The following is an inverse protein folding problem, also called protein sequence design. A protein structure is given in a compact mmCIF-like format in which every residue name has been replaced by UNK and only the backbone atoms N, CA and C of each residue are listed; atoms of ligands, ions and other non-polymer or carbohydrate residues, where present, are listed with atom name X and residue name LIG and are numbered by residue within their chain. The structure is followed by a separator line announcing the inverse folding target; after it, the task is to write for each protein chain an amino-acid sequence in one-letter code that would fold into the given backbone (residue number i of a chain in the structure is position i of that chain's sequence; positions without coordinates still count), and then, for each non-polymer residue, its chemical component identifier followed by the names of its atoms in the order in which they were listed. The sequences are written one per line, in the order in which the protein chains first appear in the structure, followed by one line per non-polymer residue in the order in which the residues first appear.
data_IF_727403885513
#
_entry.id   IF_727403885513
#
_cell.length_a   1.000
_cell.length_b   1.000
_cell.length_c   1.000
_cell.angle_alpha   90.00
_cell.angle_beta   90.00
_cell.angle_gamma   90.00
#
_symmetry.space_group_name_H-M   'P 1'
#
loop_
_entity.id
_entity.type
_entity.pdbx_description
1 polymer ?
#
# COMPACT_ATOMS: atom_id res chain seq x y z
N UNK A 1 -11.28 -23.06 31.36
CA UNK A 1 -10.57 -21.88 33.07
C UNK A 1 -9.82 -21.56 32.36
N UNK A 2 -10.38 -19.50 32.13
CA UNK A 2 -9.29 -18.64 32.04
C UNK A 2 -8.59 -18.53 30.67
N UNK A 3 -8.67 -17.87 29.48
CA UNK A 3 -8.70 -16.43 29.63
C UNK A 3 -7.54 -15.58 29.73
N UNK A 4 -7.21 -14.93 28.16
CA UNK A 4 -6.61 -13.30 28.17
C UNK A 4 -5.40 -13.93 26.63
N UNK A 5 -5.44 -13.11 25.67
CA UNK A 5 -5.82 -11.62 25.22
C UNK A 5 -4.12 -11.63 25.52
N UNK A 6 -3.22 -12.04 24.19
CA UNK A 6 -2.12 -10.84 23.83
C UNK A 6 -2.26 -9.94 23.49
N UNK A 7 -2.67 -8.60 24.34
CA UNK A 7 -2.53 -7.39 24.00
C UNK A 7 -1.25 -7.07 23.39
N UNK A 8 -0.82 -6.01 22.46
CA UNK A 8 0.39 -5.71 21.90
C UNK A 8 0.34 -4.21 22.71
N UNK A 9 1.39 -4.37 23.39
CA UNK A 9 1.73 -3.06 24.34
C UNK A 9 2.24 -1.98 23.70
N UNK A 10 1.50 -0.96 23.41
CA UNK A 10 2.02 0.63 22.99
C UNK A 10 3.40 0.67 23.99
N UNK A 11 4.82 1.23 23.35
CA UNK A 11 5.49 2.01 23.54
C UNK A 11 5.65 3.32 23.94
N UNK A 12 5.06 3.97 24.26
CA UNK A 12 4.99 5.72 23.82
C UNK A 12 6.15 6.12 24.73
N UNK A 13 6.99 7.07 24.32
CA UNK A 13 7.95 8.35 24.70
C UNK A 13 7.42 8.84 25.74
N UNK A 14 7.78 8.59 26.97
CA UNK A 14 7.67 10.15 27.82
C UNK A 14 8.83 10.02 28.65
N UNK A 15 9.75 10.79 29.23
CA UNK A 15 10.57 11.04 30.02
C UNK A 15 10.31 12.04 31.01
N UNK A 16 11.10 11.76 32.75
CA UNK A 16 12.50 11.17 32.77
C UNK A 16 12.68 10.75 34.39
N UNK A 17 13.75 9.66 34.38
CA UNK A 17 14.67 10.30 35.85
C UNK A 17 15.60 8.68 35.91
N UNK A 18 16.28 8.85 36.73
CA UNK A 18 17.61 8.03 37.77
C UNK A 18 17.92 7.26 37.03
N UNK A 19 19.59 7.40 36.97
CA UNK A 19 20.58 5.88 37.08
C UNK A 19 20.91 4.73 36.30
N UNK A 20 22.17 5.59 36.43
CA UNK A 20 23.03 4.53 35.61
C UNK A 20 23.16 3.80 34.16
N UNK A 21 24.36 3.89 33.39
CA UNK A 21 24.56 3.16 32.25
C UNK A 21 23.35 3.27 31.20
N UNK A 22 23.40 4.45 30.41
CA UNK A 22 23.08 4.26 28.87
C UNK A 22 24.01 3.69 28.45
N UNK A 23 24.21 2.40 28.24
CA UNK A 23 24.61 1.55 27.10
C UNK A 23 23.88 2.09 25.72
N UNK A 24 24.56 2.50 25.06
CA UNK A 24 23.93 3.22 23.96
C UNK A 24 24.12 2.41 22.38
N UNK A 25 23.01 1.76 22.57
CA UNK A 25 22.34 0.73 21.50
C UNK A 25 21.77 1.46 20.62
N UNK A 26 23.10 2.23 19.62
CA UNK A 26 22.47 2.68 18.07
C UNK A 26 21.43 1.92 17.78
N UNK A 27 20.34 2.17 17.64
CA UNK A 27 19.06 1.51 17.17
C UNK A 27 19.43 1.15 15.80
N UNK A 28 20.01 -0.33 15.50
CA UNK A 28 20.29 -0.50 13.93
C UNK A 28 18.64 -0.95 13.28
N UNK A 29 19.05 -0.06 11.89
CA UNK A 29 17.48 0.52 11.12
C UNK A 29 17.31 -1.12 10.69
N UNK A 30 15.75 -1.84 11.06
CA UNK A 30 15.54 -2.59 10.49
C UNK A 30 15.30 -3.21 9.03
N UNK A 31 15.90 -2.57 8.57
CA UNK A 31 16.01 -2.69 6.92
C UNK A 31 17.74 -2.55 6.41
N UNK A 32 17.76 -3.25 5.39
CA UNK A 32 19.25 -3.80 4.80
C UNK A 32 20.06 -2.80 4.32
N UNK A 33 21.49 -2.61 4.23
CA UNK A 33 22.24 -1.35 3.49
C UNK A 33 21.99 -1.43 2.58
N UNK A 34 21.29 -2.35 1.60
CA UNK A 34 20.35 -2.31 0.14
C UNK A 34 19.75 -1.43 -0.03
N UNK A 35 18.96 -1.85 0.78
CA UNK A 35 17.56 -1.44 1.05
C UNK A 35 17.38 -0.11 0.44
N UNK A 36 18.79 0.65 2.04
CA UNK A 36 18.45 2.06 2.43
C UNK A 36 19.33 2.89 1.10
N UNK A 37 19.74 1.69 -0.34
CA UNK A 37 20.58 2.70 -0.99
C UNK A 37 19.74 2.48 -2.54
N UNK A 38 18.78 1.93 -2.23
CA UNK A 38 17.73 1.62 -3.19
C UNK A 38 17.52 2.69 -3.77
N UNK A 39 16.49 2.75 -5.12
CA UNK A 39 16.21 3.65 -5.74
C UNK A 39 14.68 3.64 -5.24
N UNK A 40 14.33 2.85 -4.74
CA UNK A 40 12.96 2.75 -3.95
C UNK A 40 13.08 3.91 -2.67
N UNK A 41 13.91 3.76 -1.50
CA UNK A 41 13.96 4.25 -0.62
C UNK A 41 14.61 5.97 -0.30
N UNK A 42 15.29 6.30 -1.81
CA UNK A 42 15.88 7.36 -2.20
C UNK A 42 14.21 8.03 -2.65
N UNK A 43 13.57 7.47 -3.65
CA UNK A 43 12.26 7.94 -4.03
C UNK A 43 11.00 8.40 -2.91
N UNK A 44 11.38 7.26 -2.21
CA UNK A 44 10.73 7.54 -0.81
C UNK A 44 10.51 8.28 -0.09
N UNK A 45 12.25 8.89 0.34
CA UNK A 45 13.07 9.87 0.96
C UNK A 45 12.44 11.10 0.73
N UNK A 46 12.61 11.08 -0.86
CA UNK A 46 12.12 12.99 -1.39
C UNK A 46 10.61 12.73 -1.57
N UNK A 47 10.19 12.09 -1.54
CA UNK A 47 8.26 12.02 -1.33
C UNK A 47 7.97 12.49 -0.23
N UNK A 48 8.38 11.88 1.12
CA UNK A 48 8.21 12.35 2.30
C UNK A 48 9.11 13.78 3.17
N UNK A 49 10.27 14.39 2.40
CA UNK A 49 10.26 15.43 2.17
C UNK A 49 9.71 16.34 1.66
N UNK A 50 9.49 16.14 -0.03
CA UNK A 50 8.84 17.21 -0.65
C UNK A 50 7.01 17.31 -0.24
N UNK A 51 6.41 16.02 0.58
CA UNK A 51 5.13 15.79 0.69
C UNK A 51 4.51 15.93 -1.06
N UNK A 52 5.17 15.15 -1.37
CA UNK A 52 4.82 15.04 -3.69
C UNK A 52 5.37 14.27 -4.36
N UNK A 53 5.02 13.54 -5.50
CA UNK A 53 5.69 12.99 -6.27
C UNK A 53 6.45 12.79 -7.39
N UNK A 54 6.38 14.61 -7.24
CA UNK A 54 7.19 15.26 -8.88
C UNK A 54 8.44 14.67 -8.79
N UNK A 55 9.13 14.83 -8.20
CA UNK A 55 10.38 14.31 -8.02
C UNK A 55 10.80 13.04 -7.57
N UNK A 56 10.21 12.43 -6.91
CA UNK A 56 10.01 11.14 -6.48
C UNK A 56 9.68 9.76 -7.25
N UNK A 57 8.86 10.16 -8.49
CA UNK A 57 8.14 9.53 -9.31
C UNK A 57 8.78 8.59 -10.42
N UNK A 58 10.30 9.54 -10.53
CA UNK A 58 11.36 8.63 -11.59
C UNK A 58 11.80 7.79 -11.21
N UNK A 59 12.04 7.71 -9.22
CA UNK A 59 12.80 6.57 -8.92
C UNK A 59 12.17 5.36 -8.70
N UNK A 60 10.66 6.08 -8.33
CA UNK A 60 10.13 4.81 -8.31
C UNK A 60 9.78 4.06 -9.43
N UNK A 61 9.75 4.49 -10.67
CA UNK A 61 9.67 3.91 -12.13
C UNK A 61 11.18 3.33 -11.73
N UNK A 62 12.21 4.03 -11.75
CA UNK A 62 13.42 2.88 -12.05
C UNK A 62 13.51 1.85 -10.79
N UNK A 63 13.43 2.11 -10.00
CA UNK A 63 13.50 0.45 -9.23
C UNK A 63 12.04 -0.73 -9.32
N UNK A 64 11.27 0.03 -10.47
CA UNK A 64 10.45 -1.10 -10.91
C UNK A 64 10.93 -1.58 -12.30
N UNK A 65 11.71 -0.72 -13.22
CA UNK A 65 12.41 -1.13 -14.35
C UNK A 65 13.50 -2.43 -14.00
N UNK A 66 14.26 -1.56 -12.74
CA UNK A 66 15.51 -2.03 -12.60
C UNK A 66 15.31 -3.48 -11.54
N UNK A 67 14.33 -4.02 -11.26
CA UNK A 67 13.43 -4.78 -10.56
C UNK A 67 13.86 -4.64 -8.83
N UNK A 68 14.22 -3.82 -8.09
CA UNK A 68 14.34 -3.38 -7.08
C UNK A 68 13.56 -3.03 -6.16
N UNK A 69 13.48 -4.09 -5.09
CA UNK A 69 12.21 -3.85 -4.41
C UNK A 69 10.82 -3.47 -4.79
N UNK A 70 10.64 -4.57 -6.22
CA UNK A 70 9.66 -4.64 -6.70
C UNK A 70 7.98 -3.84 -6.80
N UNK A 71 7.33 -4.88 -5.49
CA UNK A 71 6.20 -4.33 -5.58
C UNK A 71 5.90 -2.96 -4.74
N UNK A 72 6.64 -2.78 -3.63
CA UNK A 72 6.84 -1.25 -3.26
C UNK A 72 7.15 0.12 -4.20
N UNK A 73 8.18 -0.43 -4.51
CA UNK A 73 8.72 0.11 -6.16
C UNK A 73 7.45 1.05 -7.06
N UNK A 74 6.47 -0.36 -7.25
CA UNK A 74 5.10 -0.71 -8.37
C UNK A 74 4.61 0.31 -7.98
N UNK A 75 3.65 -0.06 -6.74
CA UNK A 75 2.66 0.51 -5.66
C UNK A 75 3.05 2.05 -5.81
N UNK A 76 4.33 2.46 -5.37
CA UNK A 76 4.57 3.72 -5.02
C UNK A 76 4.49 4.70 -6.59
N UNK A 77 5.01 3.64 -7.63
CA UNK A 77 4.75 4.68 -8.89
C UNK A 77 3.41 4.50 -9.34
N UNK A 78 2.91 3.60 -9.49
CA UNK A 78 0.74 3.60 -9.12
C UNK A 78 0.41 4.49 -8.61
N UNK A 79 0.49 4.88 -7.25
CA UNK A 79 0.08 5.66 -6.83
C UNK A 79 0.28 7.20 -6.83
N UNK A 80 1.40 7.33 -7.73
CA UNK A 80 1.89 8.51 -8.01
C UNK A 80 1.41 8.81 -9.71
N UNK A 81 1.58 7.82 -10.32
CA UNK A 81 0.79 8.17 -12.16
C UNK A 81 -0.40 8.39 -12.14
N UNK A 82 -0.80 9.68 -11.53
CA UNK A 82 -2.37 10.26 -11.42
C UNK A 82 -2.48 10.47 -13.29
N UNK A 83 -2.71 9.38 -14.15
CA UNK A 83 -2.48 9.58 -15.61
C UNK A 83 -3.06 8.55 -16.67
N UNK A 84 -3.65 8.28 -17.74
CA UNK A 84 -3.82 7.25 -18.70
C UNK A 84 -3.22 6.94 -19.10
N UNK A 85 -2.22 7.27 -19.11
CA UNK A 85 -0.54 6.62 -19.63
C UNK A 85 -0.06 5.18 -19.07
N UNK A 86 -0.89 5.09 -17.78
CA UNK A 86 -0.13 3.81 -16.27
C UNK A 86 -0.62 2.47 -17.71
N UNK A 87 -1.34 2.72 -18.44
CA UNK A 87 -2.02 1.23 -19.73
C UNK A 87 -0.62 0.06 -19.59
N UNK A 88 0.37 0.72 -20.12
CA UNK A 88 1.61 -0.16 -20.23
C UNK A 88 1.70 -0.54 -18.73
N UNK A 89 2.08 0.29 -17.46
CA UNK A 89 2.53 -0.41 -15.97
C UNK A 89 0.99 -0.96 -15.46
N UNK A 90 -0.10 -1.14 -15.79
CA UNK A 90 -0.86 -2.24 -15.22
C UNK A 90 -0.69 -3.79 -16.27
N UNK A 91 -0.19 -3.87 -16.91
CA UNK A 91 0.33 -5.47 -17.31
C UNK A 91 1.31 -5.58 -16.39
N UNK A 92 2.44 -4.88 -15.68
CA UNK A 92 3.67 -4.82 -14.79
C UNK A 92 3.30 -5.22 -13.71
N UNK A 93 2.10 -4.36 -13.36
CA UNK A 93 0.99 -4.41 -11.75
C UNK A 93 0.59 -5.95 -11.55
N UNK A 94 0.60 -6.11 -12.35
CA UNK A 94 -0.45 -7.75 -12.65
C UNK A 94 0.90 -9.44 -12.33
N UNK A 95 1.97 -8.60 -12.04
CA UNK A 95 3.52 -9.63 -12.32
C UNK A 95 3.75 -9.40 -10.72
N UNK A 96 3.77 -8.50 -10.29
CA UNK A 96 4.06 -8.08 -8.37
C UNK A 96 3.17 -9.44 -7.44
N UNK A 97 3.57 -10.10 -6.58
CA UNK A 97 3.42 -10.69 -5.57
C UNK A 97 2.28 -10.38 -4.78
N UNK A 98 2.28 -9.02 -4.10
CA UNK A 98 1.17 -8.29 -3.49
C UNK A 98 -0.38 -7.95 -4.35
N UNK A 99 -0.53 -8.23 -5.67
CA UNK A 99 -1.43 -8.03 -6.61
C UNK A 99 -1.43 -9.12 -7.58
N UNK A 100 -0.97 -10.17 -7.48
CA UNK A 100 -1.24 -11.59 -8.31
C UNK A 100 -1.62 -12.48 -7.51
N UNK A 101 -1.16 -12.76 -6.14
CA UNK A 101 -0.93 -13.34 -5.32
C UNK A 101 -0.09 -14.60 -5.34
N UNK A 102 0.71 -14.88 -6.37
CA UNK A 102 1.42 -15.72 -6.61
C UNK A 102 2.56 -16.05 -6.16
N UNK A 103 2.96 -17.00 -5.40
CA UNK A 103 4.69 -17.13 -4.60
C UNK A 103 5.21 -17.20 -5.87
N UNK A 104 4.67 -17.87 -7.12
CA UNK A 104 5.72 -18.19 -7.97
C UNK A 104 6.24 -17.02 -8.88
N UNK A 105 5.62 -15.96 -8.78
CA UNK A 105 6.12 -14.94 -9.78
C UNK A 105 7.68 -14.25 -9.24
N UNK A 106 9.10 -15.31 -9.70
CA UNK A 106 9.98 -15.38 -9.59
C UNK A 106 10.84 -14.29 -8.46
N UNK A 107 10.16 -13.18 -8.30
CA UNK A 107 10.72 -12.55 -6.74
C UNK A 107 9.65 -12.59 -5.53
N UNK A 108 9.42 -13.21 -4.52
CA UNK A 108 8.24 -12.42 -3.54
C UNK A 108 8.63 -11.60 -3.00
N UNK A 109 7.67 -11.37 -1.93
CA UNK A 109 7.83 -10.00 -1.07
C UNK A 109 9.23 -10.21 -0.48
N UNK A 110 10.04 -9.34 -0.33
CA UNK A 110 11.31 -9.41 0.28
C UNK A 110 11.04 -9.12 1.66
N UNK A 111 11.69 -9.02 2.96
CA UNK A 111 12.20 -9.31 4.03
C UNK A 111 11.76 -7.72 4.55
N UNK A 112 12.57 -7.05 3.77
CA UNK A 112 12.78 -5.26 4.05
C UNK A 112 11.36 -4.75 3.11
N UNK A 113 10.82 -5.07 2.09
CA UNK A 113 9.29 -4.78 1.48
C UNK A 113 8.21 -5.09 2.75
N UNK A 114 8.63 -6.02 2.92
CA UNK A 114 7.25 -7.09 4.17
C UNK A 114 7.43 -6.05 5.44
N UNK A 115 8.66 -5.74 5.92
CA UNK A 115 9.31 -5.13 7.06
C UNK A 115 8.32 -3.14 6.73
N UNK A 116 8.97 -2.90 5.39
CA UNK A 116 8.05 -1.54 5.14
C UNK A 116 6.85 -1.56 5.03
N UNK A 117 6.27 -2.93 4.80
CA UNK A 117 4.03 -2.40 4.32
C UNK A 117 3.83 -2.89 5.62
N UNK A 118 4.66 -3.29 6.72
CA UNK A 118 3.93 -3.43 8.10
C UNK A 118 4.26 -2.17 8.91
N UNK A 119 5.45 -1.72 8.89
CA UNK A 119 5.69 -0.87 9.56
C UNK A 119 4.98 0.91 8.87
N UNK A 120 5.23 0.70 7.86
CA UNK A 120 4.24 1.73 7.08
C UNK A 120 2.81 1.96 7.26
N UNK A 121 2.49 1.12 7.23
CA UNK A 121 0.39 0.39 7.58
C UNK A 121 0.23 1.18 9.40
N UNK A 122 1.10 0.55 10.17
CA UNK A 122 1.04 0.98 11.25
C UNK A 122 0.99 2.31 11.68
N UNK A 123 1.84 3.16 10.68
CA UNK A 123 1.80 5.10 10.82
C UNK A 123 0.64 5.38 9.87
N UNK A 124 0.01 4.33 9.41
CA UNK A 124 -1.70 4.94 8.34
C UNK A 124 -0.91 5.24 6.70
N UNK A 125 0.17 4.22 6.59
CA UNK A 125 0.25 4.69 5.05
C UNK A 125 -0.75 3.64 4.34
N UNK A 126 -1.35 5.12 3.52
CA UNK A 126 -1.93 4.92 2.46
C UNK A 126 -1.59 3.83 1.43
N UNK A 127 -0.39 3.78 0.57
CA UNK A 127 0.17 2.78 -0.29
C UNK A 127 -0.07 0.96 0.49
N UNK A 128 0.26 0.89 1.61
CA UNK A 128 0.52 0.03 2.32
C UNK A 128 -0.62 -0.93 3.07
N UNK A 129 -1.55 0.20 3.19
CA UNK A 129 -3.03 -0.51 3.77
C UNK A 129 -3.57 -1.09 2.36
N UNK A 130 -2.94 -0.50 0.66
CA UNK A 130 -3.65 -1.28 -0.44
C UNK A 130 -2.72 -2.48 -0.17
N UNK A 131 -1.77 -2.40 -0.01
CA UNK A 131 -0.89 -3.66 -0.06
C UNK A 131 -1.14 -4.90 0.56
N UNK A 132 -1.47 -4.57 1.75
CA UNK A 132 -2.51 -5.34 2.85
C UNK A 132 -3.67 -5.77 2.85
N UNK A 133 -4.51 -4.59 1.75
CA UNK A 133 -5.69 -5.38 1.55
C UNK A 133 -6.23 -6.63 0.58
N UNK A 134 -4.74 -6.08 -0.46
CA UNK A 134 -4.87 -7.28 -1.26
C UNK A 134 -3.80 -8.12 -1.14
N UNK A 135 -3.46 -8.50 -0.12
CA UNK A 135 -3.05 -9.86 0.52
C UNK A 135 -3.70 -10.28 1.42
N UNK A 136 -4.51 -9.84 2.03
CA UNK A 136 -5.83 -10.42 2.30
C UNK A 136 -6.94 -10.96 1.51
N UNK A 137 -7.62 -9.87 0.26
CA UNK A 137 -8.14 -10.63 -0.81
C UNK A 137 -7.54 -11.81 -1.48
N UNK A 138 -6.29 -11.66 -1.78
CA UNK A 138 -5.29 -12.71 -2.18
C UNK A 138 -5.09 -14.33 -1.37
N UNK A 139 -4.85 -14.17 -0.34
CA UNK A 139 -4.58 -15.03 0.78
C UNK A 139 -2.60 -15.21 0.42
N UNK A 140 -2.57 -13.66 0.43
CA UNK A 140 -0.18 -14.08 -0.45
C UNK A 140 0.04 -13.21 1.08
N UNK A 141 0.96 -14.08 1.84
CA UNK A 141 1.67 -13.41 3.00
C UNK A 141 0.46 -14.09 4.07
N UNK A 142 -0.91 -13.49 3.54
CA UNK A 142 -1.50 -13.61 4.88
C UNK A 142 -3.24 -14.21 4.66
N UNK A 143 -3.51 -14.99 5.78
CA UNK A 143 -4.86 -15.97 5.70
C UNK A 143 -6.06 -15.49 4.55
N UNK A 144 -6.57 -15.51 3.87
CA UNK A 144 -7.66 -15.14 2.86
C UNK A 144 -8.74 -14.78 4.02
N UNK A 145 -9.06 -13.25 3.97
CA UNK A 145 -9.85 -12.88 4.66
C UNK A 145 -10.61 -11.49 4.44
N UNK A 146 -11.97 -11.48 3.61
CA UNK A 146 -12.34 -10.31 3.17
C UNK A 146 -12.55 -9.43 3.58
N UNK A 147 -13.28 -9.73 5.03
CA UNK A 147 -13.61 -7.99 5.82
C UNK A 147 -12.37 -7.45 6.31
N UNK A 148 -11.26 -8.07 6.95
CA UNK A 148 -10.17 -7.52 7.08
C UNK A 148 -9.39 -6.88 5.28
N UNK A 149 -9.54 -7.43 4.29
CA UNK A 149 -9.36 -6.77 2.88
C UNK A 149 -10.00 -5.63 3.15
N UNK A 150 -11.51 -5.55 2.97
CA UNK A 150 -12.29 -4.29 2.61
C UNK A 150 -11.99 -2.92 3.74
N UNK A 151 -11.87 -3.18 5.05
CA UNK A 151 -11.27 -2.38 6.41
C UNK A 151 -9.77 -1.94 6.10
N UNK A 152 -8.68 -2.67 5.44
CA UNK A 152 -7.48 -1.98 4.56
C UNK A 152 -7.72 -1.69 3.62
N UNK A 153 -8.38 -1.95 2.75
CA UNK A 153 -8.52 -1.06 1.13
C UNK A 153 -9.40 -0.14 1.48
N UNK A 154 -10.41 0.31 2.32
CA UNK A 154 -10.91 1.47 3.24
C UNK A 154 -10.25 2.69 3.89
N UNK A 155 -9.14 2.17 4.57
CA UNK A 155 -8.12 2.86 5.59
C UNK A 155 -7.55 3.02 4.02
N UNK A 156 -6.45 2.56 2.94
CA UNK A 156 -6.25 3.76 1.88
C UNK A 156 -7.14 4.10 1.02
N UNK A 157 -7.92 3.88 0.65
CA UNK A 157 -9.07 4.47 -0.06
C UNK A 157 -9.44 5.72 0.11
N UNK A 158 -9.55 6.19 2.24
CA UNK A 158 -9.57 7.56 2.62
C UNK A 158 -8.39 8.14 2.40
N UNK A 159 -7.53 7.52 2.72
CA UNK A 159 -5.46 8.11 2.10
C UNK A 159 -5.72 8.52 0.88
N UNK A 160 -6.45 8.41 -0.09
CA UNK A 160 -7.08 8.86 -1.47
C UNK A 160 -5.99 8.20 -2.70
N UNK A 161 -5.91 6.91 -2.23
CA UNK A 161 -5.18 6.25 -3.06
C UNK A 161 -6.10 5.40 -4.57
N UNK A 162 -6.62 6.04 -5.63
CA UNK A 162 -7.44 6.10 -6.91
C UNK A 162 -7.50 4.62 -6.87
N UNK A 163 -6.81 3.64 -6.73
CA UNK A 163 -6.60 2.06 -6.83
C UNK A 163 -7.21 1.39 -6.01
N UNK A 164 -7.32 1.99 -4.32
CA UNK A 164 -8.09 1.17 -3.81
C UNK A 164 -9.62 1.72 -3.66
N UNK A 165 -9.78 2.83 -4.00
CA UNK A 165 -11.28 3.41 -4.42
C UNK A 165 -11.65 2.48 -5.69
N UNK A 166 -10.87 2.24 -6.21
CA UNK A 166 -11.65 1.64 -7.69
C UNK A 166 -11.69 -0.05 -7.18
N UNK A 167 -10.84 -0.74 -6.73
CA UNK A 167 -10.75 -1.81 -5.95
C UNK A 167 -12.04 -2.01 -4.64
N UNK A 168 -12.19 -1.03 -3.97
CA UNK A 168 -13.49 -0.52 -2.59
C UNK A 168 -14.54 -0.87 -3.45
N UNK A 169 -14.78 0.07 -4.26
CA UNK A 169 -15.84 0.02 -5.39
C UNK A 169 -16.92 -0.85 -5.76
N UNK A 170 -15.26 -1.65 -6.87
CA UNK A 170 -15.74 -3.13 -7.40
C UNK A 170 -16.53 -4.55 -6.20
N UNK A 171 -15.73 -4.44 -4.62
CA UNK A 171 -15.89 -5.37 -3.85
C UNK A 171 -17.25 -4.64 -3.65
N UNK A 172 -17.56 -3.53 -3.41
CA UNK A 172 -18.78 -3.06 -2.88
C UNK A 172 -20.33 -3.53 -4.05
N UNK A 173 -19.45 -2.88 -4.85
CA UNK A 173 -20.98 -3.93 -6.28
C UNK A 173 -21.09 -4.83 -5.67
N UNK A 174 -20.04 -5.91 -5.88
CA UNK A 174 -20.53 -7.97 -5.70
C UNK A 174 -21.20 -7.58 -4.37
N UNK A 175 -20.84 -7.16 -3.21
CA UNK A 175 -22.18 -7.29 -2.21
C UNK A 175 -23.70 -6.41 -2.21
N UNK A 176 -23.89 -6.14 -3.45
CA UNK A 176 -25.08 -4.79 -3.65
C UNK A 176 -25.06 -3.53 -3.03
N UNK A 177 -23.91 -3.04 -2.00
CA UNK A 177 -23.54 -1.95 -1.77
C UNK A 177 -23.71 -0.83 -2.90
N UNK A 178 -24.22 -0.54 -3.87
CA UNK A 178 -24.06 -0.22 -5.47
C UNK A 178 -24.12 1.23 -4.92
N UNK A 179 -25.26 2.16 -4.04
CA UNK A 179 -24.95 3.58 -3.84
C UNK A 179 -23.42 4.07 -3.01
N UNK A 180 -23.33 3.16 -2.29
CA UNK A 180 -21.43 3.53 -1.82
C UNK A 180 -20.43 2.94 -2.81
N UNK A 181 -20.68 2.14 -3.41
CA UNK A 181 -19.81 1.87 -4.57
C UNK A 181 -19.02 3.30 -5.81
N UNK A 182 -20.86 3.94 -5.85
CA UNK A 182 -20.56 5.17 -6.41
C UNK A 182 -20.19 6.31 -6.43
N UNK A 183 -20.20 6.52 -4.93
CA UNK A 183 -19.01 7.27 -3.97
C UNK A 183 -17.76 7.15 -4.18
N UNK A 184 -17.66 5.88 -4.14
CA UNK A 184 -15.49 5.28 -4.05
C UNK A 184 -15.32 5.49 -5.79
N UNK A 185 -16.00 4.75 -6.86
CA UNK A 185 -16.02 5.67 -8.52
C UNK A 185 -15.33 6.89 -7.96
N UNK A 186 -16.50 8.12 -7.38
CA UNK A 186 -16.56 9.70 -7.78
C UNK A 186 -15.50 9.66 -7.51
N UNK A 187 -14.81 9.46 -5.74
CA UNK A 187 -13.75 10.09 -5.65
C UNK A 187 -12.21 9.39 -6.42
N UNK A 188 -12.27 8.07 -7.05
CA UNK A 188 -11.40 7.22 -7.94
C UNK A 188 -11.55 8.28 -9.27
N UNK A 189 -12.29 9.10 -9.31
CA UNK A 189 -12.29 9.86 -10.92
C UNK A 189 -11.97 11.12 -10.65
N UNK A 190 -11.91 11.75 -9.43
CA UNK A 190 -11.49 13.07 -8.59
C UNK A 190 -10.16 13.14 -8.64
N UNK A 191 -9.37 11.50 -8.34
CA UNK A 191 -8.41 11.40 -8.41
C UNK A 191 -7.39 10.90 -9.52
N UNK A 192 -8.16 11.09 -10.66
CA UNK A 192 -7.81 10.82 -12.05
C UNK A 192 -7.44 8.98 -12.16
N UNK A 193 -8.11 8.20 -11.52
CA UNK A 193 -7.60 6.34 -11.72
C UNK A 193 -8.32 6.30 -13.18
N UNK A 194 -7.19 5.30 -13.59
CA UNK A 194 -7.92 5.32 -14.92
C UNK A 194 -9.03 3.95 -14.92
N UNK A 195 -9.99 4.29 -16.23
CA UNK A 195 -11.23 4.15 -16.22
C UNK A 195 -12.45 3.96 -14.72
N UNK A 196 -12.14 4.85 -14.02
CA UNK A 196 -12.94 5.05 -13.05
C UNK A 196 -13.89 6.34 -13.22
N UNK A 197 -13.98 7.06 -14.59
CA UNK A 197 -15.07 7.87 -15.05
C UNK A 197 -16.00 6.80 -15.73
N UNK A 198 -14.96 6.21 -16.59
CA UNK A 198 -16.01 5.48 -17.30
C UNK A 198 -17.20 4.31 -16.56
N UNK A 199 -16.32 3.82 -15.69
CA UNK A 199 -16.79 2.76 -14.75
C UNK A 199 -18.45 4.07 -13.86
N UNK A 200 -18.44 5.15 -13.60
CA UNK A 200 -18.72 5.32 -12.54
C UNK A 200 -20.34 5.97 -13.90
N UNK A 201 -19.87 6.56 -14.89
CA UNK A 201 -20.98 6.76 -15.79
C UNK A 201 -21.44 5.36 -16.67
N UNK A 202 -20.95 4.48 -16.78
CA UNK A 202 -21.57 3.13 -16.92
C UNK A 202 -22.52 2.73 -15.87
N UNK A 203 -22.00 2.51 -15.19
CA UNK A 203 -22.98 2.34 -13.65
C UNK A 203 -24.30 3.11 -13.58
N UNK A 204 -24.25 4.52 -13.63
CA UNK A 204 -25.41 5.33 -13.79
C UNK A 204 -26.47 5.27 -14.35
N UNK A 205 -26.06 4.61 -15.61
CA UNK A 205 -26.94 3.87 -16.74
C UNK A 205 -27.73 2.97 -16.33
N UNK A 206 -27.62 2.04 -15.58
CA UNK A 206 -28.20 0.53 -15.33
C UNK A 206 -28.66 0.63 -13.71
N UNK A 207 -28.71 1.97 -13.27
CA UNK A 207 -29.44 1.91 -11.48
C UNK A 207 -30.18 2.98 -11.37
#
# INVERSE_FOLDING_TARGET
MKFLKNTIIFMGLMSVLSGCAVDSQVSKSPYSNDFLKSNFYRGYSIFEEEKSCVNAIKYFKKGADDKEYINISMLYYDYCIKSERSKYYYYGMHTIGVESGDNNTTKGLSNDELTWIGLRADQGGTVENYAIGQMFLNGYMLEKNRENAVYFMTLSAKGGYGRAQMQLAMILMEIGEQQNALLWLKEASKNHYPGAKEMLEGMKLIL
#
